data_IF_805409278513
#
_entry.id   IF_805409278513
#
_cell.length_a   1.000
_cell.length_b   1.000
_cell.length_c   1.000
_cell.angle_alpha   90.00
_cell.angle_beta   90.00
_cell.angle_gamma   90.00
#
_symmetry.space_group_name_H-M   'P 1'
#
loop_
_entity.id
_entity.type
_entity.pdbx_description
1 polymer ?
#
# COMPACT_ATOMS: atom_id res chain seq x y z
N UNK A 1 -14.97 -3.77 -11.98
CA UNK A 1 -16.38 -3.07 -12.26
C UNK A 1 -15.33 -1.74 -12.60
N UNK A 2 -16.74 -0.99 -13.18
CA UNK A 2 -16.17 1.08 -13.63
C UNK A 2 -17.25 1.61 -12.79
N UNK A 3 -16.51 2.19 -11.81
CA UNK A 3 -17.58 3.47 -11.36
C UNK A 3 -17.41 4.57 -12.23
N UNK A 4 -18.24 5.34 -12.59
CA UNK A 4 -17.71 6.63 -13.78
C UNK A 4 -18.74 6.49 -14.38
N UNK A 5 -18.61 4.69 -15.02
CA UNK A 5 -18.51 4.98 -16.85
C UNK A 5 -19.32 5.57 -17.74
N UNK A 6 -20.40 6.15 -16.95
CA UNK A 6 -21.69 6.57 -17.70
C UNK A 6 -21.68 8.08 -16.99
N UNK A 7 -20.96 8.65 -16.52
CA UNK A 7 -20.94 9.96 -15.68
C UNK A 7 -20.19 11.17 -16.64
N UNK A 8 -21.07 12.42 -16.72
CA UNK A 8 -20.85 13.52 -18.45
C UNK A 8 -19.72 13.64 -17.83
N UNK A 9 -19.46 14.19 -16.09
CA UNK A 9 -18.19 14.77 -15.56
C UNK A 9 -16.91 13.75 -14.65
N UNK A 10 -15.80 13.99 -14.50
CA UNK A 10 -15.03 13.27 -14.28
C UNK A 10 -14.40 12.04 -14.79
N UNK A 11 -13.54 11.41 -14.61
CA UNK A 11 -12.89 10.28 -15.45
C UNK A 11 -13.27 8.60 -14.54
N UNK A 12 -12.93 7.46 -15.47
CA UNK A 12 -13.72 6.49 -14.93
C UNK A 12 -13.04 5.81 -13.58
N UNK A 13 -13.70 4.96 -13.09
CA UNK A 13 -12.37 4.54 -12.06
C UNK A 13 -12.60 2.52 -11.94
N UNK A 14 -11.50 1.54 -11.99
CA UNK A 14 -11.75 0.95 -12.41
C UNK A 14 -10.78 0.05 -11.42
N UNK A 15 -11.86 -0.74 -10.81
CA UNK A 15 -12.41 -1.30 -10.04
C UNK A 15 -12.31 -2.89 -10.28
N UNK A 16 -10.84 -3.73 -9.31
CA UNK A 16 -10.38 -4.98 -9.55
C UNK A 16 -11.68 -5.98 -8.66
N UNK A 17 -12.45 -4.98 -7.60
CA UNK A 17 -13.08 -5.89 -6.80
C UNK A 17 -14.74 -5.67 -6.78
N UNK A 18 -15.36 -6.38 -5.87
CA UNK A 18 -16.51 -6.60 -5.91
C UNK A 18 -16.67 -6.09 -4.40
N UNK A 19 -15.87 -6.31 -3.35
CA UNK A 19 -16.02 -6.15 -2.63
C UNK A 19 -15.80 -5.02 -1.83
N UNK A 20 -16.39 -3.67 -2.07
CA UNK A 20 -15.71 -2.54 -1.69
C UNK A 20 -17.01 -1.50 -0.65
N UNK A 21 -16.57 -1.00 0.69
CA UNK A 21 -17.79 -0.41 1.35
C UNK A 21 -18.23 0.72 0.68
N UNK A 22 -19.28 1.51 0.77
CA UNK A 22 -20.08 2.86 0.38
C UNK A 22 -19.48 4.08 0.87
N UNK A 23 -18.55 4.39 1.82
CA UNK A 23 -17.82 5.60 1.93
C UNK A 23 -16.39 5.50 1.34
N UNK A 24 -15.49 4.26 1.11
CA UNK A 24 -14.40 4.09 -0.34
C UNK A 24 -15.13 4.21 -1.44
N UNK A 25 -15.97 3.65 -2.23
CA UNK A 25 -17.28 4.29 -2.99
C UNK A 25 -17.16 6.01 -3.44
N UNK A 26 -17.53 6.31 -2.11
CA UNK A 26 -17.88 7.83 -2.69
C UNK A 26 -16.70 8.55 -2.54
N UNK A 27 -15.71 8.03 -1.52
CA UNK A 27 -14.03 8.91 -1.60
C UNK A 27 -13.69 8.84 -2.86
N UNK A 28 -13.85 7.96 -3.73
CA UNK A 28 -13.28 7.43 -5.68
C UNK A 28 -14.17 8.20 -6.06
N UNK A 29 -15.42 8.15 -6.27
CA UNK A 29 -16.30 9.61 -6.81
C UNK A 29 -15.95 10.80 -6.64
N UNK A 30 -15.34 11.47 -5.55
CA UNK A 30 -14.83 12.49 -5.54
C UNK A 30 -13.47 12.67 -5.92
N UNK A 31 -12.92 11.67 -5.83
CA UNK A 31 -11.16 11.82 -6.36
C UNK A 31 -11.77 11.68 -7.87
N UNK A 32 -12.63 10.84 -8.47
CA UNK A 32 -12.43 11.16 -9.89
C UNK A 32 -12.88 12.56 -10.85
N UNK A 33 -13.87 13.27 -10.08
CA UNK A 33 -13.82 14.48 -10.75
C UNK A 33 -12.66 15.43 -10.50
N UNK A 34 -11.54 15.46 -10.45
CA UNK A 34 -10.18 16.20 -10.19
C UNK A 34 -9.95 16.26 -11.70
N UNK A 35 -9.71 17.83 -12.47
CA UNK A 35 -9.93 17.94 -13.62
C UNK A 35 -8.78 17.33 -14.50
N UNK A 36 -7.19 17.19 -13.11
CA UNK A 36 -6.00 17.21 -13.69
C UNK A 36 -5.77 15.17 -13.52
N UNK A 37 -6.86 14.86 -13.21
CA UNK A 37 -6.47 12.91 -13.56
C UNK A 37 -6.43 12.75 -14.93
N UNK A 38 -5.15 11.56 -15.04
CA UNK A 38 -4.82 11.25 -16.20
C UNK A 38 -5.76 10.17 -16.80
N UNK A 39 -6.54 10.11 -18.34
CA UNK A 39 -7.15 8.55 -18.03
C UNK A 39 -8.20 8.14 -17.05
N UNK A 40 -7.86 7.45 -16.14
CA UNK A 40 -8.73 7.09 -15.07
C UNK A 40 -8.04 6.52 -13.56
N UNK A 41 -9.05 6.24 -12.69
CA UNK A 41 -8.08 5.94 -11.71
C UNK A 41 -8.21 4.31 -11.63
N UNK A 42 -7.30 3.36 -10.98
CA UNK A 42 -7.20 2.30 -10.97
C UNK A 42 -7.15 1.31 -9.34
N UNK A 43 -8.27 0.56 -8.95
CA UNK A 43 -8.45 0.30 -7.39
C UNK A 43 -8.71 -0.71 -7.61
N UNK A 44 -7.35 -1.20 -6.70
CA UNK A 44 -6.49 -3.05 -6.57
C UNK A 44 -8.39 -3.58 -5.06
N UNK A 45 -7.72 -4.92 -5.40
CA UNK A 45 -8.88 -5.72 -4.72
C UNK A 45 -9.10 -4.82 -2.97
N UNK A 46 -8.03 -4.85 -2.69
CA UNK A 46 -7.69 -4.84 -1.11
C UNK A 46 -8.14 -3.24 -0.49
N UNK A 47 -9.05 -2.67 -1.96
CA UNK A 47 -9.55 -1.31 -1.27
C UNK A 47 -10.24 -1.15 -0.11
N UNK A 48 -9.84 -0.29 0.81
CA UNK A 48 -10.34 0.49 1.81
C UNK A 48 -10.37 1.56 2.24
N UNK A 49 -11.25 2.00 2.99
CA UNK A 49 -10.88 3.27 3.67
C UNK A 49 -10.26 4.52 3.99
N UNK A 50 -9.38 5.09 3.20
CA UNK A 50 -8.25 5.55 3.85
C UNK A 50 -8.72 7.38 4.38
N UNK A 51 -7.15 7.86 4.91
CA UNK A 51 -7.04 8.99 5.32
C UNK A 51 -7.10 9.86 4.23
N UNK A 52 -8.02 11.06 3.34
CA UNK A 52 -7.68 11.67 1.95
C UNK A 52 -7.88 10.80 0.69
N UNK A 53 -7.22 9.77 0.73
CA UNK A 53 -7.55 8.74 -0.30
C UNK A 53 -7.81 7.22 0.35
N UNK A 54 -8.89 6.78 -0.74
CA UNK A 54 -8.66 5.16 -0.18
C UNK A 54 -7.11 4.69 -0.33
N UNK A 55 -7.29 3.66 0.53
CA UNK A 55 -6.12 2.34 0.35
C UNK A 55 -6.22 1.39 -0.59
N UNK A 56 -5.54 1.00 -1.47
CA UNK A 56 -5.49 -0.23 -2.53
C UNK A 56 -5.82 0.93 -3.91
N UNK A 57 -5.37 2.24 -3.99
CA UNK A 57 -5.49 3.20 -5.10
C UNK A 57 -4.36 3.72 -6.04
N UNK A 58 -4.51 3.60 -7.49
CA UNK A 58 -3.22 3.99 -8.17
C UNK A 58 -4.13 5.52 -8.79
N UNK A 59 -3.61 6.65 -8.67
CA UNK A 59 -4.40 7.62 -8.82
C UNK A 59 -2.83 8.48 -9.96
N UNK A 60 -3.38 8.92 -10.89
CA UNK A 60 -2.18 9.34 -12.05
C UNK A 60 -2.74 10.44 -12.28
N UNK A 61 -1.89 11.51 -12.12
CA UNK A 61 -2.10 13.34 -11.92
C UNK A 61 -1.32 13.86 -12.58
N UNK A 62 -1.57 14.68 -13.72
CA UNK A 62 -1.11 15.43 -15.17
C UNK A 62 -0.79 16.78 -14.14
N UNK A 63 0.76 17.38 -14.64
CA UNK A 63 0.94 18.73 -13.91
C UNK A 63 0.71 18.79 -12.40
N UNK A 64 0.14 17.83 -11.40
CA UNK A 64 -0.09 18.25 -10.12
C UNK A 64 -0.26 16.84 -9.09
N UNK A 65 0.16 17.25 -7.88
CA UNK A 65 0.46 16.46 -7.05
C UNK A 65 -0.47 16.35 -6.02
N UNK A 66 -0.90 15.36 -5.35
CA UNK A 66 -1.87 15.80 -3.88
C UNK A 66 -1.24 14.61 -2.96
N UNK A 67 -0.94 15.82 -1.53
CA UNK A 67 0.24 15.09 -0.54
C UNK A 67 -1.02 14.25 0.06
N UNK A 68 -2.65 13.96 0.04
CA UNK A 68 -3.08 13.09 1.14
C UNK A 68 -3.23 12.11 0.64
N UNK A 69 -3.00 12.15 -0.98
CA UNK A 69 -3.39 10.30 -1.60
C UNK A 69 -2.28 10.02 -1.15
N UNK A 70 -1.05 10.20 -1.37
CA UNK A 70 0.22 9.33 -0.81
C UNK A 70 -0.15 9.49 0.83
N UNK A 71 -0.54 10.13 1.41
CA UNK A 71 -0.64 10.10 2.95
C UNK A 71 0.34 10.00 3.71
N UNK A 72 0.17 10.42 5.19
CA UNK A 72 1.14 10.61 6.07
C UNK A 72 2.33 9.27 6.03
N UNK A 73 2.14 8.36 5.57
CA UNK A 73 2.80 7.42 5.58
C UNK A 73 3.64 7.26 4.40
N UNK A 74 4.57 8.33 4.28
CA UNK A 74 5.49 8.52 2.88
C UNK A 74 6.49 6.95 3.01
N UNK A 75 6.53 6.53 1.61
CA UNK A 75 7.18 4.99 1.89
C UNK A 75 7.05 4.06 2.88
N UNK A 76 5.94 4.25 3.51
CA UNK A 76 5.47 3.70 5.15
C UNK A 76 6.14 3.77 6.34
N UNK A 77 4.97 4.16 7.11
CA UNK A 77 5.82 4.59 8.47
C UNK A 77 4.63 4.86 9.49
N UNK A 78 4.54 3.46 10.25
CA UNK A 78 3.44 3.69 11.59
C UNK A 78 2.01 2.45 11.21
N UNK A 79 1.85 1.40 11.98
CA UNK A 79 0.73 0.54 11.79
C UNK A 79 1.19 -1.22 11.32
N UNK A 80 0.64 -1.41 10.63
CA UNK A 80 0.73 -3.56 10.13
C UNK A 80 2.70 -3.46 10.01
N UNK A 81 3.19 -3.12 10.64
CA UNK A 81 5.04 -3.49 10.41
C UNK A 81 5.03 -4.52 11.42
N UNK A 82 6.15 -5.51 10.68
CA UNK A 82 6.22 -6.39 10.87
C UNK A 82 7.45 -7.59 10.32
N UNK A 83 8.31 -8.41 10.91
CA UNK A 83 9.39 -9.21 10.75
C UNK A 83 8.23 -10.61 10.80
N UNK A 84 8.40 -11.05 9.41
CA UNK A 84 8.05 -12.34 9.75
C UNK A 84 9.15 -13.48 9.08
N UNK A 85 8.93 -14.57 9.59
CA UNK A 85 9.41 -16.32 9.10
C UNK A 85 8.84 -16.66 8.72
N UNK A 86 8.90 -16.70 7.63
CA UNK A 86 7.61 -17.93 6.37
C UNK A 86 8.65 -18.85 5.54
N UNK A 87 7.69 -19.94 5.29
CA UNK A 87 7.84 -21.11 4.78
C UNK A 87 6.98 -21.50 3.17
N UNK A 88 7.86 -21.48 2.14
CA UNK A 88 7.30 -21.48 0.90
C UNK A 88 6.99 -23.10 0.98
N UNK A 89 6.70 -23.34 -0.39
CA UNK A 89 5.84 -24.85 -0.87
C UNK A 89 6.92 -25.74 -0.90
N UNK A 90 8.44 -25.23 -1.05
CA UNK A 90 9.15 -25.89 -0.69
C UNK A 90 10.11 -26.08 0.09
N UNK A 91 9.66 -25.64 1.28
CA UNK A 91 10.15 -25.81 2.31
C UNK A 91 11.32 -24.60 2.45
N UNK A 92 11.76 -23.66 1.62
CA UNK A 92 12.65 -22.69 1.64
C UNK A 92 11.69 -21.87 2.72
N UNK A 93 13.10 -21.13 3.48
CA UNK A 93 12.57 -20.29 4.42
C UNK A 93 12.81 -18.66 3.90
N UNK A 94 11.70 -17.86 4.31
CA UNK A 94 11.88 -16.30 4.28
C UNK A 94 12.17 -15.62 5.05
N UNK A 95 12.48 -14.41 5.10
CA UNK A 95 12.59 -14.15 6.18
C UNK A 95 12.07 -11.99 5.60
N UNK A 96 10.73 -12.14 5.86
CA UNK A 96 10.30 -10.63 5.57
C UNK A 96 9.87 -9.81 6.25
N UNK A 97 10.03 -8.45 6.51
CA UNK A 97 10.13 -7.15 6.71
C UNK A 97 9.16 -6.21 6.16
N UNK A 98 8.37 -5.67 6.35
CA UNK A 98 7.17 -4.66 6.58
C UNK A 98 7.87 -3.62 7.49
N UNK A 99 8.01 -2.37 6.59
CA UNK A 99 8.32 -1.16 7.60
C UNK A 99 8.71 0.20 6.01
N UNK A 100 8.81 1.13 6.91
CA UNK A 100 9.45 2.10 5.89
C UNK A 100 10.08 3.14 6.35
N UNK A 101 9.97 4.67 6.27
CA UNK A 101 9.90 5.74 6.81
C UNK A 101 10.13 6.17 8.18
N UNK A 102 9.01 5.90 8.96
CA UNK A 102 8.78 5.79 10.38
C UNK A 102 7.88 7.48 10.79
N UNK A 103 8.54 7.76 12.09
CA UNK A 103 8.31 8.70 11.68
C UNK A 103 8.30 10.14 11.17
N UNK A 104 9.52 10.52 10.15
CA UNK A 104 10.17 11.12 9.24
C UNK A 104 8.85 11.48 8.22
N UNK A 105 8.46 10.26 7.74
CA UNK A 105 7.42 9.93 6.63
C UNK A 105 6.10 10.86 7.20
N UNK A 106 5.95 10.37 8.40
CA UNK A 106 4.88 11.13 9.20
C UNK A 106 4.83 12.49 9.15
N UNK A 107 5.67 13.22 9.55
CA UNK A 107 6.10 14.50 9.96
C UNK A 107 5.80 15.14 8.21
N UNK A 108 6.62 14.75 7.35
CA UNK A 108 6.92 15.40 6.11
C UNK A 108 5.34 15.01 5.48
N UNK A 109 4.58 13.82 5.34
CA UNK A 109 3.54 13.79 4.72
C UNK A 109 2.49 15.10 5.98
N UNK A 110 2.01 14.96 7.23
CA UNK A 110 1.36 16.26 7.63
C UNK A 110 1.67 16.88 7.25
N UNK A 111 3.24 17.99 7.51
CA UNK A 111 3.25 19.16 6.99
C UNK A 111 2.73 19.56 5.19
N UNK A 112 3.44 18.72 4.60
CA UNK A 112 2.79 18.96 3.11
C UNK A 112 1.24 18.74 2.81
N UNK A 113 0.67 17.97 3.91
CA UNK A 113 -0.98 17.87 3.54
C UNK A 113 -1.15 19.41 4.19
N UNK A 114 -1.45 19.80 5.40
CA UNK A 114 -1.48 20.96 5.56
C UNK A 114 -0.98 22.48 5.01
N UNK A 115 0.22 22.37 3.39
CA UNK A 115 0.41 23.11 3.29
C UNK A 115 -0.49 23.77 2.29
N UNK A 116 -0.87 22.45 1.11
CA UNK A 116 -1.93 21.93 0.42
C UNK A 116 -3.09 22.47 0.62
N UNK A 117 -3.72 22.03 1.74
CA UNK A 117 -4.95 22.71 2.34
C UNK A 117 -4.78 24.43 2.51
N UNK A 118 -3.43 24.91 2.56
CA UNK A 118 -3.26 26.68 2.58
C UNK A 118 -3.30 27.13 1.02
N UNK A 119 -2.56 26.29 0.10
CA UNK A 119 -2.53 26.65 -0.93
C UNK A 119 -3.28 27.14 -2.00
N UNK A 120 -3.62 27.67 -2.97
CA UNK A 120 -4.85 28.71 -3.78
C UNK A 120 -5.06 27.81 -4.82
N UNK A 121 -5.84 27.06 -4.55
CA UNK A 121 -6.58 25.98 -5.61
C UNK A 121 -7.38 26.41 -7.12
N UNK A 122 -6.35 27.04 -7.82
CA UNK A 122 -7.22 27.55 -9.17
C UNK A 122 -6.83 27.10 -9.95
N UNK A 123 -6.02 26.43 -10.31
CA UNK A 123 -4.88 26.35 -11.74
C UNK A 123 -6.34 25.16 -12.40
N UNK A 124 -7.02 24.52 -11.54
CA UNK A 124 -7.69 23.70 -12.11
C UNK A 124 -9.22 22.77 -11.55
N UNK A 125 -9.49 24.01 -11.54
CA UNK A 125 -11.06 24.07 -11.02
C UNK A 125 -11.31 24.01 -9.53
N UNK A 126 -11.95 23.77 -9.33
CA UNK A 126 -12.79 23.29 -8.15
C UNK A 126 -12.29 21.84 -7.47
N UNK A 127 -12.25 21.97 -6.32
CA UNK A 127 -11.79 21.08 -5.89
C UNK A 127 -12.80 20.22 -4.39
N UNK A 128 -13.74 19.34 -4.31
CA UNK A 128 -14.35 18.76 -4.24
C UNK A 128 -14.59 18.46 -2.36
N UNK A 129 -13.38 18.25 -2.26
CA UNK A 129 -12.74 18.44 -0.77
C UNK A 129 -11.74 18.84 -0.34
N UNK A 130 -11.09 19.45 0.66
CA UNK A 130 -10.11 19.76 1.25
C UNK A 130 -8.98 18.74 1.28
N UNK A 131 -9.46 17.76 1.71
CA UNK A 131 -8.06 16.61 1.48
C UNK A 131 -7.56 15.89 0.28
N UNK A 132 -8.49 16.85 -0.76
CA UNK A 132 -7.80 16.71 -2.17
C UNK A 132 -6.89 17.61 -2.61
N UNK A 133 -6.75 18.54 -1.67
CA UNK A 133 -5.83 19.76 -1.94
C UNK A 133 -4.31 19.21 -2.52
N UNK A 134 -4.14 20.08 -3.25
CA UNK A 134 -2.59 19.91 -4.15
C UNK A 134 -2.08 20.69 -4.29
N UNK A 135 -0.54 20.32 -5.04
CA UNK A 135 0.04 21.60 -5.13
C UNK A 135 0.18 20.88 -7.47
N UNK A 136 0.10 22.16 -7.73
CA UNK A 136 0.54 22.13 -9.15
C UNK A 136 2.09 22.44 -9.42
N UNK A 137 2.24 21.70 -10.38
CA UNK A 137 3.73 21.46 -11.34
C UNK A 137 4.51 23.07 -11.41
N UNK A 138 5.16 23.54 -11.03
CA UNK A 138 5.78 24.67 -11.06
C UNK A 138 5.25 26.08 -9.70
N UNK A 139 4.40 25.47 -8.97
CA UNK A 139 3.91 26.08 -7.54
C UNK A 139 5.17 25.80 -6.67
N UNK A 140 4.82 26.79 -5.52
CA UNK A 140 5.95 27.36 -4.00
C UNK A 140 6.20 26.10 -3.73
N UNK A 141 5.50 24.96 -3.61
CA UNK A 141 5.77 23.83 -2.62
C UNK A 141 5.89 22.23 -3.43
N UNK A 142 5.37 22.64 -4.74
CA UNK A 142 5.63 21.17 -5.45
C UNK A 142 6.95 20.66 -5.47
N UNK A 143 8.30 21.40 -6.16
CA UNK A 143 9.29 20.70 -5.84
C UNK A 143 9.61 20.40 -4.43
N UNK A 144 9.42 21.25 -3.46
CA UNK A 144 9.61 20.80 -2.24
C UNK A 144 9.36 19.60 -1.86
N UNK A 145 8.17 19.21 -2.62
CA UNK A 145 7.33 18.01 -1.51
C UNK A 145 7.99 16.80 -2.48
N UNK A 146 8.31 17.12 -3.87
CA UNK A 146 8.80 16.17 -4.80
C UNK A 146 9.85 15.13 -4.14
N UNK A 147 10.82 16.26 -3.77
CA UNK A 147 12.27 16.15 -3.19
C UNK A 147 12.28 15.52 -1.41
N UNK A 148 10.89 15.53 -1.38
CA UNK A 148 10.43 15.43 0.20
C UNK A 148 10.33 14.20 0.45
N UNK A 149 9.59 13.66 -0.85
CA UNK A 149 9.20 12.25 -0.79
C UNK A 149 10.05 11.35 -1.43
N UNK A 150 10.59 11.83 -2.01
CA UNK A 150 11.80 11.19 -3.05
C UNK A 150 12.58 10.85 -1.83
N UNK A 151 13.22 12.02 -1.29
CA UNK A 151 14.22 11.35 0.34
C UNK A 151 13.67 10.68 1.47
N UNK A 152 12.31 10.88 1.53
CA UNK A 152 11.57 10.00 2.06
C UNK A 152 11.54 8.26 2.00
N UNK A 153 11.22 7.91 0.56
CA UNK A 153 11.73 6.56 0.14
C UNK A 153 13.30 6.53 0.13
N UNK A 154 13.91 6.72 -0.22
CA UNK A 154 15.17 6.41 0.14
C UNK A 154 15.78 6.28 1.46
N UNK A 155 14.95 7.24 2.45
CA UNK A 155 15.21 6.54 3.61
C UNK A 155 14.45 5.27 4.10
N UNK A 156 13.54 5.32 4.26
CA UNK A 156 12.77 4.17 4.14
C UNK A 156 13.31 2.75 3.56
N UNK A 157 13.73 2.63 2.14
CA UNK A 157 14.27 1.45 1.43
C UNK A 157 16.16 1.22 2.73
N UNK A 158 16.87 2.70 3.09
CA UNK A 158 17.89 2.10 3.60
C UNK A 158 17.38 1.58 5.13
N UNK A 159 16.35 2.34 5.27
CA UNK A 159 15.70 1.81 6.69
C UNK A 159 15.98 -0.12 6.51
N UNK A 160 15.27 -0.20 5.52
CA UNK A 160 14.63 -1.73 5.36
C UNK A 160 16.11 -2.20 5.19
N UNK A 161 16.92 -2.05 4.68
CA UNK A 161 18.20 -2.74 4.26
C UNK A 161 18.76 -2.89 5.12
N UNK A 162 19.07 -2.14 6.33
CA UNK A 162 19.61 -2.12 7.31
C UNK A 162 18.80 -3.06 8.34
N UNK A 163 17.69 -2.59 8.67
CA UNK A 163 17.04 -4.17 9.45
C UNK A 163 16.98 -5.21 9.00
N UNK A 164 16.72 -5.56 8.04
CA UNK A 164 17.33 -6.60 7.17
C UNK A 164 18.64 -7.46 7.61
N UNK A 165 19.68 -6.50 7.38
CA UNK A 165 20.96 -7.42 7.70
C UNK A 165 21.08 -7.69 9.66
N UNK A 166 20.46 -6.26 10.15
CA UNK A 166 20.86 -6.72 11.86
C UNK A 166 19.68 -8.24 11.81
N UNK A 167 18.59 -8.53 11.22
CA UNK A 167 17.77 -9.56 11.64
C UNK A 167 18.48 -11.01 10.79
N UNK A 168 18.89 -10.96 9.81
CA UNK A 168 19.72 -11.64 8.98
C UNK A 168 21.14 -12.34 10.16
N UNK A 169 21.73 -10.59 10.67
CA UNK A 169 22.32 -10.68 11.98
C UNK A 169 22.32 -11.94 13.43
N UNK A 170 20.78 -11.54 13.89
CA UNK A 170 20.27 -12.17 14.96
C UNK A 170 20.17 -13.49 14.41
N UNK A 171 19.37 -14.34 13.49
CA UNK A 171 18.93 -15.32 12.87
C UNK A 171 20.15 -16.48 12.89
N UNK A 172 21.44 -15.66 12.37
CA UNK A 172 22.41 -16.61 12.04
C UNK A 172 22.79 -17.99 12.85
N UNK A 173 23.27 -17.36 14.27
CA UNK A 173 23.72 -18.42 15.39
C UNK A 173 22.76 -18.85 15.83
N UNK A 174 21.23 -18.69 15.47
CA UNK A 174 19.96 -20.02 16.15
C UNK A 174 19.81 -21.16 14.92
N UNK A 175 20.39 -21.08 13.38
CA UNK A 175 19.64 -21.59 12.33
C UNK A 175 20.96 -22.41 11.87
N UNK A 176 20.84 -23.85 11.23
CA UNK A 176 21.74 -24.39 10.88
C UNK A 176 22.37 -23.27 10.05
N UNK A 177 24.16 -23.57 9.10
CA UNK A 177 24.50 -22.45 8.25
C UNK A 177 23.75 -22.56 6.81
N UNK A 178 23.46 -21.52 6.65
CA UNK A 178 22.57 -21.51 5.56
C UNK A 178 23.00 -19.92 4.45
N UNK A 179 22.56 -19.97 3.21
CA UNK A 179 23.06 -19.06 2.49
C UNK A 179 21.89 -18.74 1.56
N UNK A 180 22.19 -17.07 1.09
CA UNK A 180 21.16 -16.19 0.66
C UNK A 180 20.91 -16.73 -1.04
N UNK A 181 19.87 -17.52 -1.70
CA UNK A 181 19.65 -18.11 -2.55
C UNK A 181 19.06 -17.05 -3.58
N UNK A 182 18.43 -16.21 -3.23
CA UNK A 182 17.53 -14.81 -3.83
C UNK A 182 17.82 -13.57 -4.23
N UNK A 183 17.38 -13.02 -4.70
CA UNK A 183 17.78 -11.13 -4.60
C UNK A 183 16.68 -10.75 -4.12
N UNK A 184 17.21 -9.97 -2.85
CA UNK A 184 16.35 -9.38 -2.25
C UNK A 184 15.23 -8.81 -2.85
N UNK A 185 13.70 -8.79 -2.82
CA UNK A 185 12.78 -8.64 -3.18
C UNK A 185 12.16 -7.20 -2.21
N UNK A 186 11.93 -6.32 -3.02
CA UNK A 186 11.63 -4.80 -2.13
C UNK A 186 10.87 -4.18 -2.52
N UNK A 187 9.81 -3.80 -2.39
CA UNK A 187 8.39 -2.82 -2.82
C UNK A 187 8.16 -1.55 -2.05
N UNK A 188 7.54 -0.67 -2.62
CA UNK A 188 7.12 0.63 -1.76
C UNK A 188 5.85 0.56 -2.41
N UNK A 189 4.82 0.99 -1.02
CA UNK A 189 3.10 0.54 -1.62
C UNK A 189 2.66 2.05 -1.29
N UNK A 190 3.33 3.47 -0.79
CA UNK A 190 2.16 4.53 -0.42
C UNK A 190 3.72 5.84 -1.00
N UNK A 191 3.60 5.83 -2.41
CA UNK A 191 5.12 6.80 -2.90
C UNK A 191 3.51 7.54 -4.47
N UNK A 192 4.70 8.44 -4.71
CA UNK A 192 4.09 8.97 -6.56
C UNK A 192 5.68 8.74 -6.89
N UNK A 193 5.52 8.79 -8.55
CA UNK A 193 6.61 9.02 -9.19
C UNK A 193 6.30 9.06 -10.22
N UNK A 194 7.05 9.87 -11.33
CA UNK A 194 7.15 10.52 -12.81
C UNK A 194 6.89 9.12 -13.56
N UNK A 195 5.88 8.97 -14.39
CA UNK A 195 5.90 7.28 -15.62
C UNK A 195 5.14 8.27 -16.35
N UNK A 196 5.78 7.40 -17.05
CA UNK A 196 5.01 7.35 -19.19
C UNK A 196 3.85 6.72 -18.88
N UNK A 197 2.70 6.98 -19.70
CA UNK A 197 1.36 6.45 -19.71
C UNK A 197 0.35 6.12 -20.24
N UNK A 198 -0.28 5.70 -21.47
CA UNK A 198 -1.23 6.45 -22.00
C UNK A 198 -0.26 7.19 -22.92
N UNK A 199 0.88 7.58 -23.23
CA UNK A 199 1.28 8.57 -23.91
C UNK A 199 2.06 9.95 -23.39
N UNK A 200 1.23 9.90 -22.24
CA UNK A 200 1.66 11.35 -21.25
C UNK A 200 2.32 10.96 -20.20
N UNK A 201 3.63 11.90 -19.74
CA UNK A 201 4.29 12.00 -18.41
C UNK A 201 3.25 12.51 -17.53
N UNK A 202 3.27 11.27 -16.40
CA UNK A 202 1.95 11.53 -15.59
C UNK A 202 2.88 10.97 -14.34
N UNK A 203 2.25 12.01 -12.86
CA UNK A 203 2.61 11.44 -11.08
C UNK A 203 1.90 10.36 -11.13
N UNK A 204 2.49 8.74 -10.68
CA UNK A 204 1.58 8.07 -10.40
C UNK A 204 1.44 7.74 -8.97
N UNK A 205 0.58 8.26 -8.56
CA UNK A 205 0.59 8.09 -6.72
C UNK A 205 0.25 6.86 -6.67
N UNK A 206 0.71 5.98 -6.15
CA UNK A 206 -0.20 4.33 -5.15
C UNK A 206 0.05 4.61 -3.63
N UNK A 207 -1.22 4.14 -3.17
CA UNK A 207 -1.48 4.63 -1.61
C UNK A 207 -1.75 2.70 -1.90
N UNK A 208 -1.35 2.15 -0.71
CA UNK A 208 -2.19 0.84 -0.32
C UNK A 208 -1.71 -0.08 -1.45
N UNK A 209 -0.57 0.27 -2.46
CA UNK A 209 -0.61 -0.69 -3.78
C UNK A 209 1.06 -0.54 -4.54
N UNK A 210 1.25 -1.83 -5.37
CA UNK A 210 2.65 -1.86 -5.89
C UNK A 210 2.67 -1.65 -6.82
N UNK A 211 4.03 -1.23 -7.12
CA UNK A 211 4.32 -1.42 -8.75
C UNK A 211 4.51 -2.78 -9.21
N UNK A 212 3.91 -3.49 -10.53
CA UNK A 212 3.92 -5.10 -11.16
C UNK A 212 3.77 -4.83 -12.41
N UNK A 213 5.02 -3.96 -12.67
CA UNK A 213 5.51 -4.29 -14.02
C UNK A 213 5.75 -5.58 -14.39
N UNK A 214 6.01 -5.53 -16.21
CA UNK A 214 6.20 -7.08 -16.67
C UNK A 214 7.42 -7.60 -16.23
N UNK A 215 7.08 -9.04 -15.82
CA UNK A 215 8.28 -9.90 -15.05
C UNK A 215 8.87 -9.41 -13.61
N UNK A 216 8.43 -7.78 -12.85
CA UNK A 216 8.69 -7.47 -11.74
C UNK A 216 8.22 -7.89 -10.80
N UNK A 217 9.10 -8.51 -9.92
CA UNK A 217 8.99 -9.11 -8.42
C UNK A 217 7.92 -7.98 -7.13
N UNK A 218 6.90 -8.99 -6.79
CA UNK A 218 6.17 -8.19 -5.65
C UNK A 218 6.01 -8.87 -4.64
N UNK A 219 5.62 -8.36 -3.45
CA UNK A 219 5.47 -9.23 -2.60
C UNK A 219 4.07 -8.62 -1.80
N UNK A 220 3.06 -9.55 -1.69
CA UNK A 220 1.46 -9.03 -0.87
C UNK A 220 1.54 -10.25 0.19
N UNK A 221 2.04 -9.80 1.06
CA UNK A 221 1.73 -9.70 2.82
C UNK A 221 -0.32 -10.07 3.19
N UNK A 222 -0.21 -10.82 3.60
CA UNK A 222 -1.39 -11.21 4.29
C UNK A 222 -1.50 -10.77 5.74
N UNK A 223 -2.65 -10.44 6.28
CA UNK A 223 -2.52 -10.37 8.12
C UNK A 223 -1.97 -11.24 8.81
N UNK A 224 -1.79 -10.77 9.93
CA UNK A 224 -1.12 -11.86 11.00
C UNK A 224 -1.88 -14.03 10.90
N UNK A 225 -1.49 -14.32 11.08
CA UNK A 225 -2.32 -15.25 10.66
C UNK A 225 -2.47 -15.79 9.14
N UNK A 226 -2.23 -15.20 8.44
CA UNK A 226 -2.75 -15.73 6.69
C UNK A 226 -1.21 -16.02 5.84
N UNK A 227 -1.51 -16.35 4.83
CA UNK A 227 -0.58 -16.70 3.92
C UNK A 227 -0.27 -15.25 3.14
N UNK A 228 1.15 -14.98 2.59
CA UNK A 228 2.16 -14.22 1.88
C UNK A 228 2.31 -14.72 0.21
N UNK A 229 2.29 -13.64 0.00
CA UNK A 229 2.67 -14.30 -1.91
C UNK A 229 3.87 -13.36 -2.14
N UNK A 230 4.61 -14.05 -3.16
CA UNK A 230 5.72 -13.25 -3.73
C UNK A 230 5.35 -13.60 -5.24
N UNK A 231 5.23 -12.52 -6.41
CA UNK A 231 4.09 -12.25 -7.39
C UNK A 231 4.91 -11.81 -8.46
N UNK A 232 4.74 -11.66 -9.56
CA UNK A 232 5.49 -11.06 -10.96
C UNK A 232 3.98 -10.53 -11.29
N UNK A 233 4.58 -9.27 -11.58
CA UNK A 233 3.63 -8.42 -12.51
C UNK A 233 3.67 -8.38 -14.27
N UNK A 234 2.15 -8.50 -14.56
CA UNK A 234 1.98 -8.49 -15.94
C UNK A 234 2.04 -7.52 -16.95
N UNK A 235 2.16 -6.11 -16.10
CA UNK A 235 2.28 -5.09 -16.19
C UNK A 235 1.30 -3.97 -17.35
N UNK A 236 -0.04 -5.05 -16.62
CA UNK A 236 -1.00 -4.12 -17.38
C UNK A 236 -1.30 -2.69 -17.29
N UNK A 237 -1.87 -2.45 -18.19
CA UNK A 237 -1.55 -0.57 -18.37
C UNK A 237 -2.98 -0.41 -17.71
N UNK A 238 -3.97 -0.77 -17.95
CA UNK A 238 -4.89 -0.70 -17.20
C UNK A 238 -5.08 -0.40 -15.75
N UNK A 239 -4.24 -0.54 -15.22
CA UNK A 239 -4.07 -0.82 -13.40
C UNK A 239 -2.47 0.52 -13.19
N UNK A 240 -2.24 1.01 -14.48
CA UNK A 240 -1.02 1.62 -14.71
C UNK A 240 0.42 0.88 -13.82
N UNK A 241 0.47 -0.23 -14.65
CA UNK A 241 1.35 -1.35 -14.00
C UNK A 241 1.53 -1.29 -12.75
N UNK A 242 0.15 -1.53 -11.83
CA UNK A 242 0.43 -2.08 -10.09
C UNK A 242 -1.00 -3.43 -9.67
N UNK A 243 -0.84 -3.74 -8.83
CA UNK A 243 -0.83 -4.76 -8.42
C UNK A 243 -1.60 -4.31 -6.30
N UNK A 244 -2.13 -4.70 -5.66
CA UNK A 244 -2.42 -4.72 -4.04
C UNK A 244 -1.32 -4.89 -3.65
N UNK A 245 -1.26 -4.26 -2.23
CA UNK A 245 -0.14 -4.26 -1.75
C UNK A 245 -0.38 -5.52 -0.05
N UNK A 246 -1.44 -5.71 -0.23
CA UNK A 246 -2.01 -6.70 0.76
C UNK A 246 -2.86 -7.15 0.78
N UNK A 247 -3.87 -7.48 2.16
CA UNK A 247 -5.29 -8.10 2.40
C UNK A 247 -5.92 -7.06 2.31
N UNK A 248 -5.70 -5.93 3.15
CA UNK A 248 -6.72 -4.49 3.08
C UNK A 248 -7.71 -4.98 4.38
N UNK A 249 -7.77 -4.01 5.23
CA UNK A 249 -8.62 -3.97 6.06
C UNK A 249 -10.03 -3.62 5.60
N UNK A 250 -10.85 -5.07 6.64
CA UNK A 250 -12.46 -4.70 6.70
C UNK A 250 -12.82 -3.74 7.74
N UNK A 251 -12.43 -3.43 8.39
CA UNK A 251 -13.14 -2.73 9.50
C UNK A 251 -11.70 -1.61 10.21
N UNK A 252 -12.21 -0.68 11.05
CA UNK A 252 -11.13 0.12 11.73
C UNK A 252 -10.07 -0.18 12.99
N UNK A 253 -8.97 -0.18 13.22
CA UNK A 253 -8.56 -0.47 14.27
C UNK A 253 -8.77 -0.51 15.40
N UNK A 254 -10.21 0.75 15.73
CA UNK A 254 -10.95 0.67 17.09
C UNK A 254 -11.99 -0.17 16.81
N UNK A 255 -12.97 -0.45 15.53
CA UNK A 255 -13.62 -1.62 15.57
C UNK A 255 -13.25 -2.70 16.04
N UNK A 256 -12.26 -2.71 15.79
CA UNK A 256 -11.70 -4.82 16.06
C UNK A 256 -11.18 -4.73 17.47
N UNK A 257 -10.69 -3.73 17.84
CA UNK A 257 -10.70 -3.58 19.70
C UNK A 257 -11.61 -3.80 20.64
N UNK A 258 -12.73 -3.38 19.93
CA UNK A 258 -14.23 -3.35 20.23
C UNK A 258 -15.01 -5.01 19.60
N UNK A 259 -14.37 -5.11 18.76
CA UNK A 259 -15.17 -6.87 18.54
C UNK A 259 -14.85 -8.07 18.85
N UNK A 260 -13.47 -7.64 18.73
CA UNK A 260 -12.32 -9.10 19.37
C UNK A 260 -11.86 -8.90 20.52
N UNK A 261 -11.47 -10.11 21.36
CA UNK A 261 -10.70 -9.96 22.56
C UNK A 261 -9.42 -10.74 22.47
N UNK A 262 -8.60 -10.85 23.25
CA UNK A 262 -7.31 -11.57 23.05
C UNK A 262 -7.27 -13.32 23.14
N UNK A 263 -8.62 -13.95 23.28
CA UNK A 263 -9.20 -15.25 23.00
C UNK A 263 -9.00 -15.59 21.71
N UNK A 264 -9.58 -14.65 20.67
CA UNK A 264 -9.98 -14.75 19.74
C UNK A 264 -8.79 -14.89 18.74
N UNK A 265 -7.71 -13.89 19.05
CA UNK A 265 -7.09 -13.37 18.58
C UNK A 265 -5.91 -14.56 18.76
N UNK A 266 -5.75 -15.35 19.83
CA UNK A 266 -4.63 -17.05 20.15
C UNK A 266 -5.84 -17.81 18.97
N UNK A 267 -6.74 -17.92 19.26
CA UNK A 267 -7.59 -18.76 18.26
C UNK A 267 -7.47 -18.83 17.04
N UNK A 268 -7.18 -17.86 16.24
CA UNK A 268 -6.54 -17.41 14.69
C UNK A 268 -5.39 -17.17 14.40
N UNK A 269 -4.55 -17.31 15.53
CA UNK A 269 -3.22 -17.47 15.23
C UNK A 269 -2.67 -18.55 15.70
N UNK A 270 -3.89 -19.96 15.67
CA UNK A 270 -2.69 -21.63 16.07
C UNK A 270 -2.05 -21.53 14.97
N UNK A 271 -1.02 -22.37 15.63
CA UNK A 271 0.53 -22.59 14.80
C UNK A 271 1.15 -21.20 14.46
N UNK A 272 1.17 -20.36 14.89
CA UNK A 272 1.82 -19.18 14.52
C UNK A 272 2.74 -18.28 15.88
N UNK A 273 3.91 -18.86 16.07
CA UNK A 273 4.57 -17.69 16.52
C UNK A 273 4.33 -16.08 16.65
N UNK A 274 3.65 -15.59 17.52
CA UNK A 274 3.68 -14.13 17.98
C UNK A 274 2.85 -13.68 18.58
N UNK A 275 3.02 -12.10 19.29
CA UNK A 275 2.59 -11.66 20.13
C UNK A 275 0.94 -11.89 20.16
N UNK A 276 0.51 -12.02 21.33
CA UNK A 276 -1.10 -12.34 21.49
C UNK A 276 -1.25 -11.14 22.65
N UNK A 277 -1.17 -10.63 23.07
CA UNK A 277 -1.59 -9.14 24.05
C UNK A 277 -2.83 -8.04 23.09
N UNK A 278 -2.97 -7.50 24.11
CA UNK A 278 -4.22 -6.37 23.86
C UNK A 278 -3.48 -5.44 22.85
N UNK A 279 -2.34 -5.40 23.01
CA UNK A 279 -1.41 -4.06 21.84
C UNK A 279 -1.60 -4.80 20.55
N UNK A 280 -1.91 -5.53 20.37
CA UNK A 280 -1.91 -6.32 19.02
C UNK A 280 -3.52 -7.17 17.95
N UNK A 281 -4.14 -6.79 19.29
CA UNK A 281 -5.49 -7.19 18.73
C UNK A 281 -6.34 -6.76 17.16
N UNK A 282 -6.14 -5.19 17.41
CA UNK A 282 -6.61 -4.57 16.24
C UNK A 282 -5.64 -5.45 14.67
N UNK A 283 -4.64 -5.88 14.61
CA UNK A 283 -4.40 -7.03 13.47
C UNK A 283 -4.77 -8.32 13.58
N UNK A 284 -5.64 -8.76 14.20
CA UNK A 284 -6.33 -9.70 14.28
C UNK A 284 -6.54 -10.32 12.87
N UNK A 285 -6.37 -11.60 12.54
CA UNK A 285 -6.72 -12.15 11.15
C UNK A 285 -8.02 -11.83 10.26
N UNK A 286 -9.62 -11.44 11.62
CA UNK A 286 -10.80 -11.56 10.87
C UNK A 286 -10.78 -9.63 10.81
N UNK A 287 -9.95 -8.42 11.02
CA UNK A 287 -9.75 -7.64 10.57
C UNK A 287 -9.68 -7.21 9.78
N UNK A 288 -9.08 -8.24 8.54
CA UNK A 288 -8.55 -7.77 7.36
C UNK A 288 -9.72 -8.51 6.30
N UNK A 289 -9.59 -8.46 4.76
CA UNK A 289 -10.92 -9.08 3.85
C UNK A 289 -9.70 -10.43 3.64
N UNK A 290 -10.35 -11.54 2.84
CA UNK A 290 -9.73 -12.95 2.52
C UNK A 290 -8.31 -12.39 1.44
N UNK A 291 -6.95 -12.75 2.02
CA UNK A 291 -6.57 -12.45 1.01
C UNK A 291 -6.91 -13.58 -0.33
N UNK A 292 -7.19 -14.73 -0.08
CA UNK A 292 -6.99 -15.81 -1.48
C UNK A 292 -8.26 -14.75 -2.18
N UNK A 293 -9.35 -13.90 -1.91
CA UNK A 293 -10.23 -13.50 -2.66
C UNK A 293 -9.65 -12.17 -2.97
N UNK A 294 -8.85 -11.86 -2.53
CA UNK A 294 -7.88 -10.36 -3.22
C UNK A 294 -6.93 -10.58 -4.15
N UNK A 295 -5.94 -12.02 -3.80
CA UNK A 295 -5.34 -12.70 -5.04
C UNK A 295 -6.12 -13.09 -6.59
N UNK A 296 -7.11 -13.70 -5.79
CA UNK A 296 -7.85 -13.98 -7.43
C UNK A 296 -8.45 -13.48 -8.32
N UNK A 297 -8.82 -11.93 -7.47
CA UNK A 297 -9.49 -10.68 -7.94
C UNK A 297 -7.93 -10.06 -8.86
N UNK A 298 -7.24 -10.12 -8.54
CA UNK A 298 -5.59 -9.40 -9.66
C UNK A 298 -5.29 -10.78 -10.40
N UNK A 299 -5.87 -12.05 -10.83
CA UNK A 299 -4.93 -12.70 -11.74
C UNK A 299 -4.74 -11.85 -13.36
N UNK A 300 -5.58 -10.84 -13.60
CA UNK A 300 -5.23 -10.47 -14.72
C UNK A 300 -3.45 -9.28 -14.53
N UNK A 301 -3.66 -8.67 -13.39
CA UNK A 301 -2.30 -8.11 -12.89
C UNK A 301 -1.06 -9.07 -12.30
N UNK A 302 -0.90 -10.20 -12.25
CA UNK A 302 -0.05 -10.57 -11.31
C UNK A 302 -0.17 -12.13 -11.59
N UNK A 303 1.31 -12.47 -11.39
CA UNK A 303 1.56 -14.15 -11.10
C UNK A 303 1.60 -15.03 -10.05
N UNK A 304 1.26 -15.66 -9.52
CA UNK A 304 1.81 -16.16 -7.99
C UNK A 304 3.27 -16.75 -8.53
N UNK A 305 4.47 -16.46 -8.16
CA UNK A 305 5.84 -17.28 -8.20
C UNK A 305 5.69 -18.43 -6.85
N UNK A 306 5.54 -18.10 -5.57
CA UNK A 306 5.39 -18.31 -4.31
C UNK A 306 4.26 -18.12 -3.35
N UNK A 307 4.04 -19.10 -2.31
CA UNK A 307 3.02 -18.90 -1.38
C UNK A 307 3.71 -19.54 0.16
N UNK A 308 3.73 -18.02 0.81
CA UNK A 308 4.47 -18.55 1.41
C UNK A 308 3.30 -18.66 2.94
N UNK A 309 3.86 -19.23 3.70
CA UNK A 309 3.05 -19.70 5.07
C UNK A 309 3.74 -19.12 6.33
N UNK A 310 3.70 -18.53 6.94
CA UNK A 310 3.94 -17.54 8.34
C UNK A 310 4.18 -19.03 9.64
N UNK A 311 5.12 -18.68 9.71
CA UNK A 311 5.60 -19.38 11.45
C UNK A 311 6.32 -18.60 12.40
N UNK A 312 6.61 -17.28 12.16
CA UNK A 312 6.95 -16.35 12.91
C UNK A 312 6.50 -15.02 12.84
N UNK A 313 5.53 -13.95 13.50
CA UNK A 313 5.82 -13.16 13.16
C UNK A 313 6.18 -11.68 14.59
N UNK A 314 6.87 -10.53 14.66
CA UNK A 314 7.62 -10.18 15.76
C UNK A 314 7.06 -8.76 14.90
N UNK A 315 6.03 -7.65 15.69
CA UNK A 315 5.07 -6.55 15.65
C UNK A 315 5.80 -6.01 17.02
N UNK A 316 5.92 -4.85 16.97
CA UNK A 316 6.32 -3.85 17.76
C UNK A 316 5.24 -3.64 18.33
#
# INVERSE_FOLDING_TARGET
MILNAKAEYGVPVKIYTKDVDEESLTQLRKMAQLQFIHSHIAVMPDVHLGKGATVGSVIPTKNAIIPAAVGVDIGCGGGNHFIELCIDENDDIWVMLHSGSRGLGNVIGTYFIERAKKEAQHRFGHVPDKDLSYFAEGSTNFDDYVEAVEWAQEYAFENRREMMRLILEAIRPLLPSFQMTKEAINCHHNYVQKELHFGEDVFVTRKGAIRAGLDEYGIIPGSMGAQSFIVKGKGNPDSFCSCSHGAGRKMSRSKAKHLFNQQDLIAQTVGIECRKDKGVVDEIPSAYKDIHQVMANQNDLIDVVHTLKQVLCIKG
#
